data_IF_200959155726
#
_entry.id   IF_200959155726
#
_cell.length_a   1.000
_cell.length_b   1.000
_cell.length_c   1.000
_cell.angle_alpha   90.00
_cell.angle_beta   90.00
_cell.angle_gamma   90.00
#
_symmetry.space_group_name_H-M   'P 1'
#
loop_
_entity.id
_entity.type
_entity.pdbx_description
1 polymer ?
#
# COMPACT_ATOMS: atom_id res chain seq x y z
N UNK A 1 7.34 6.07 7.23
CA UNK A 1 5.97 5.41 7.20
C UNK A 1 6.03 4.55 6.39
N UNK A 2 4.86 3.54 6.65
CA UNK A 2 5.19 1.70 6.39
C UNK A 2 4.49 2.52 5.27
N UNK A 3 3.56 2.95 4.43
CA UNK A 3 3.12 3.11 3.42
C UNK A 3 3.74 3.51 2.24
N UNK A 4 4.52 4.66 2.87
CA UNK A 4 5.46 5.22 1.65
C UNK A 4 6.74 4.14 0.97
N UNK A 5 7.28 2.98 2.52
CA UNK A 5 8.17 2.20 2.36
C UNK A 5 7.54 1.35 1.30
N UNK A 6 6.86 0.78 1.44
CA UNK A 6 5.44 -0.20 1.10
C UNK A 6 5.54 0.19 -0.97
N UNK A 7 5.48 1.78 -1.07
CA UNK A 7 5.14 2.28 -1.97
C UNK A 7 6.54 2.06 -2.84
N UNK A 8 7.38 2.54 -2.53
CA UNK A 8 8.66 2.74 -2.88
C UNK A 8 9.30 1.13 -3.13
N UNK A 9 8.67 0.18 -2.24
CA UNK A 9 9.48 -1.13 -2.62
C UNK A 9 8.41 -1.96 -3.31
N UNK A 10 7.00 -1.42 -4.10
CA UNK A 10 6.69 -1.95 -4.97
C UNK A 10 6.57 -0.58 -6.41
N UNK A 11 7.47 -0.06 -6.29
CA UNK A 11 7.54 1.00 -7.75
C UNK A 11 6.35 1.52 -7.59
N UNK A 12 5.52 1.80 -6.82
CA UNK A 12 4.26 2.69 -6.98
C UNK A 12 4.72 4.55 -6.86
N UNK A 13 4.05 5.02 -7.66
CA UNK A 13 4.19 6.50 -7.68
C UNK A 13 3.39 6.88 -6.62
N UNK A 14 4.07 6.82 -5.27
CA UNK A 14 2.40 7.34 -4.36
C UNK A 14 2.89 9.02 -3.96
N UNK A 15 1.55 9.84 -3.23
CA UNK A 15 1.71 10.73 -3.90
C UNK A 15 1.82 11.50 -2.43
N UNK A 16 2.83 11.47 -1.73
CA UNK A 16 2.67 11.45 -0.33
C UNK A 16 3.05 13.11 -0.29
N UNK A 17 2.31 13.26 0.68
CA UNK A 17 2.56 14.62 1.45
C UNK A 17 2.31 14.53 3.22
N UNK A 18 2.93 15.08 3.58
CA UNK A 18 3.15 15.27 5.26
C UNK A 18 2.39 15.75 6.42
N UNK A 19 1.18 15.77 5.58
CA UNK A 19 -0.47 16.72 6.19
C UNK A 19 -1.46 15.74 5.54
N UNK A 20 -2.63 15.27 6.12
CA UNK A 20 -3.75 14.72 5.72
C UNK A 20 -3.93 15.83 4.59
N UNK A 21 -4.61 14.64 3.02
CA UNK A 21 -5.17 15.42 2.36
C UNK A 21 -5.80 14.32 1.37
N UNK A 22 -7.04 15.08 0.78
CA UNK A 22 -8.10 14.26 -0.13
C UNK A 22 -6.89 13.62 -1.41
N UNK A 23 -6.41 14.02 -1.79
CA UNK A 23 -5.18 13.30 -3.04
C UNK A 23 -4.31 12.54 -2.47
N UNK A 24 -3.98 12.32 -1.61
CA UNK A 24 -2.65 11.42 -0.80
C UNK A 24 -4.08 10.40 0.07
N UNK A 25 -4.97 10.49 0.27
CA UNK A 25 -6.10 9.22 0.42
C UNK A 25 -6.12 8.71 -0.76
N UNK A 26 -6.91 9.34 -1.90
CA UNK A 26 -7.13 9.05 -3.32
C UNK A 26 -6.33 7.70 -3.54
N UNK A 27 -4.46 8.61 -3.66
CA UNK A 27 -3.62 7.61 -4.08
C UNK A 27 -3.56 6.22 -3.13
N UNK A 28 -3.69 6.11 -1.42
CA UNK A 28 -3.64 5.11 -1.17
C UNK A 28 -4.85 4.17 -1.23
N UNK A 29 -6.14 4.64 -2.40
CA UNK A 29 -6.92 3.89 -2.39
C UNK A 29 -6.30 3.60 -3.87
N UNK A 30 -6.04 3.91 -4.63
CA UNK A 30 -5.22 3.48 -6.13
C UNK A 30 -4.18 2.95 -5.96
N UNK A 31 -3.14 2.89 -4.76
CA UNK A 31 -2.44 2.07 -4.26
C UNK A 31 -2.82 0.46 -4.23
N UNK A 32 -4.02 0.60 -2.98
CA UNK A 32 -4.72 -0.52 -2.41
C UNK A 32 -5.34 -1.48 -3.91
N UNK A 33 -6.15 -0.91 -4.75
CA UNK A 33 -6.71 -1.41 -5.58
C UNK A 33 -5.48 -2.13 -6.69
N UNK A 34 -4.31 -1.48 -6.72
CA UNK A 34 -3.47 -2.12 -7.93
C UNK A 34 -3.09 -3.49 -7.20
N UNK A 35 -2.48 -3.13 -5.75
CA UNK A 35 -2.16 -4.54 -4.88
C UNK A 35 -3.15 -6.02 -5.27
N UNK A 36 -4.57 -5.19 -5.03
CA UNK A 36 -5.80 -6.41 -4.99
C UNK A 36 -5.77 -7.14 -6.68
N UNK A 37 -5.77 -6.06 -7.37
CA UNK A 37 -5.69 -6.50 -8.97
C UNK A 37 -4.44 -7.90 -8.73
N UNK A 38 -3.29 -7.22 -8.43
CA UNK A 38 -1.92 -7.86 -8.56
C UNK A 38 -1.65 -9.22 -8.00
N UNK A 39 -2.94 -9.39 -6.89
CA UNK A 39 -3.10 -10.44 -5.75
C UNK A 39 -4.16 -11.05 -5.93
N UNK A 40 -5.37 -10.91 -7.26
CA UNK A 40 -6.36 -11.50 -6.95
C UNK A 40 -6.29 -13.21 -7.18
N UNK A 41 -4.80 -14.05 -7.18
CA UNK A 41 -4.98 -15.28 -7.27
C UNK A 41 -5.21 -15.94 -5.70
N UNK A 42 -4.63 -14.80 -5.07
CA UNK A 42 -4.69 -14.94 -3.66
C UNK A 42 -5.92 -14.60 -2.37
N UNK A 43 -7.33 -14.19 -3.60
CA UNK A 43 -8.55 -13.85 -3.11
C UNK A 43 -8.52 -12.95 -1.79
N UNK A 44 -7.88 -11.79 -1.78
CA UNK A 44 -8.20 -11.22 -0.49
C UNK A 44 -9.70 -10.77 -0.53
N UNK A 45 -9.89 -10.80 0.88
CA UNK A 45 -11.25 -10.80 0.92
C UNK A 45 -12.12 -9.04 1.58
N UNK A 46 -10.62 -7.98 2.23
CA UNK A 46 -11.18 -7.03 2.25
C UNK A 46 -9.98 -6.17 2.14
N UNK A 47 -10.22 -4.88 2.89
CA UNK A 47 -8.96 -3.55 2.78
C UNK A 47 -7.93 -3.99 3.99
N UNK A 48 -8.62 -4.75 5.01
CA UNK A 48 -7.40 -5.30 5.95
C UNK A 48 -6.40 -6.12 5.15
N UNK A 49 -7.06 -7.34 4.11
CA UNK A 49 -6.20 -8.05 3.30
C UNK A 49 -5.37 -7.36 3.13
N UNK A 50 -5.37 -5.94 2.42
CA UNK A 50 -4.45 -5.57 1.50
C UNK A 50 -3.81 -4.40 2.15
N UNK A 51 -4.51 -4.14 3.74
CA UNK A 51 -3.24 -3.45 4.41
C UNK A 51 -2.18 -3.93 5.13
N UNK A 52 -2.47 -5.39 5.32
CA UNK A 52 -1.76 -6.36 5.83
C UNK A 52 -0.23 -6.67 4.51
N UNK A 53 -0.81 -6.52 3.44
CA UNK A 53 0.68 -7.11 2.98
C UNK A 53 0.72 -5.17 2.46
N UNK A 54 0.47 -4.64 2.27
CA UNK A 54 1.09 -2.91 2.27
C UNK A 54 2.00 -2.82 3.88
N UNK A 55 1.72 -3.68 4.95
CA UNK A 55 2.30 -3.88 6.43
C UNK A 55 3.66 -4.05 5.92
N UNK A 56 3.61 -5.34 5.36
CA UNK A 56 4.71 -6.61 5.51
C UNK A 56 5.25 -6.00 4.71
N UNK A 57 5.70 -5.26 3.64
CA UNK A 57 6.21 -4.41 2.46
C UNK A 57 7.18 -3.66 2.91
N UNK A 58 6.34 -2.50 4.16
CA UNK A 58 6.94 -1.16 4.86
C UNK A 58 7.36 -0.95 5.83
N UNK A 59 7.07 -2.52 6.44
CA UNK A 59 7.31 -2.43 8.21
C UNK A 59 8.85 -3.03 8.43
N UNK A 60 9.57 -2.28 9.70
CA UNK A 60 10.98 -2.50 9.81
C UNK A 60 11.10 -3.91 10.28
N UNK A 61 10.11 -4.59 10.63
CA UNK A 61 9.75 -6.12 10.78
C UNK A 61 10.35 -7.21 10.37
N UNK A 62 9.97 -6.74 9.45
CA UNK A 62 10.59 -7.70 7.68
C UNK A 62 11.53 -6.61 6.60
N UNK A 63 12.63 -6.85 7.10
CA UNK A 63 13.57 -6.45 6.03
C UNK A 63 13.75 -6.43 4.96
N UNK A 64 13.66 -6.34 3.84
CA UNK A 64 13.65 -6.82 2.16
C UNK A 64 14.40 -7.13 1.72
#
# INVERSE_FOLDING_TARGET
MVTRRAAEAYGYDFAYQSKPAWPVYGSLLDFAETIRRDQRDLRPRDFIDLQSFIWVQGSDEYPG
#
